data_IF_220894287713
#
_entry.id   IF_220894287713
#
_cell.length_a   1.000
_cell.length_b   1.000
_cell.length_c   1.000
_cell.angle_alpha   90.00
_cell.angle_beta   90.00
_cell.angle_gamma   90.00
#
_symmetry.space_group_name_H-M   'P 1'
#
loop_
_entity.id
_entity.type
_entity.pdbx_description
1 polymer ?
#
# COMPACT_ATOMS: atom_id res chain seq x y z
N UNK A 1 -15.49 10.09 19.67
CA UNK A 1 -16.39 9.78 18.02
C UNK A 1 -16.93 8.90 17.76
N UNK A 2 -17.83 9.32 16.85
CA UNK A 2 -18.85 8.70 16.36
C UNK A 2 -18.19 7.08 15.14
N UNK A 3 -18.74 5.90 15.58
CA UNK A 3 -18.71 5.10 14.32
C UNK A 3 -18.44 5.58 13.01
N UNK A 4 -19.57 6.37 12.24
CA UNK A 4 -19.04 7.13 10.85
C UNK A 4 -17.96 7.99 10.52
N UNK A 5 -17.40 8.73 12.10
CA UNK A 5 -16.68 9.62 11.91
C UNK A 5 -14.93 8.55 11.68
N UNK A 6 -15.14 7.44 12.51
CA UNK A 6 -13.72 6.69 12.18
C UNK A 6 -14.08 5.96 10.66
N UNK A 7 -15.09 6.09 10.16
CA UNK A 7 -15.21 4.80 9.02
C UNK A 7 -14.84 6.19 7.93
N UNK A 8 -15.22 7.60 8.26
CA UNK A 8 -14.68 8.67 7.21
C UNK A 8 -13.29 8.73 7.57
N UNK A 9 -12.82 8.66 8.72
CA UNK A 9 -10.92 8.48 8.48
C UNK A 9 -10.45 7.44 7.85
N UNK A 10 -10.74 6.07 8.02
CA UNK A 10 -10.34 5.21 7.15
C UNK A 10 -10.51 5.14 5.53
N UNK A 11 -11.65 6.06 5.47
CA UNK A 11 -11.89 5.78 3.98
C UNK A 11 -11.16 7.10 3.09
N UNK A 12 -10.93 8.09 4.06
CA UNK A 12 -9.77 9.13 3.49
C UNK A 12 -8.42 9.16 3.75
N UNK A 13 -7.71 7.97 4.89
CA UNK A 13 -6.24 7.61 4.55
C UNK A 13 -5.87 7.04 3.08
N UNK A 14 -6.18 5.89 2.38
CA UNK A 14 -5.47 5.76 1.16
C UNK A 14 -5.92 6.38 0.01
N UNK A 15 -6.52 7.44 -0.14
CA UNK A 15 -6.73 8.58 -0.97
C UNK A 15 -5.68 9.92 -0.80
N UNK A 16 -5.22 9.64 0.55
CA UNK A 16 -4.34 10.94 1.53
C UNK A 16 -2.97 10.25 1.02
N UNK A 17 -2.58 9.20 1.55
CA UNK A 17 -1.22 8.57 1.29
C UNK A 17 -0.76 8.86 -0.24
N UNK A 18 -2.26 8.16 -1.17
CA UNK A 18 -1.91 8.43 -2.62
C UNK A 18 -1.32 9.47 -3.33
N UNK A 19 -2.09 10.84 -2.64
CA UNK A 19 -1.70 11.72 -3.16
C UNK A 19 -0.31 12.13 -2.76
N UNK A 20 0.13 12.14 -1.37
CA UNK A 20 1.47 12.10 -0.58
C UNK A 20 2.30 11.63 -2.02
N UNK A 21 2.53 10.40 -2.41
CA UNK A 21 3.12 9.56 -2.97
C UNK A 21 2.96 9.83 -4.49
N UNK A 22 2.23 10.57 -5.16
CA UNK A 22 1.77 11.23 -6.60
C UNK A 22 2.32 13.02 -6.41
N UNK A 23 2.66 14.00 -5.08
CA UNK A 23 3.24 14.59 -4.96
C UNK A 23 5.01 14.66 -5.00
N UNK A 24 5.28 13.38 -4.14
CA UNK A 24 6.46 12.90 -4.01
C UNK A 24 7.60 12.64 -5.51
N UNK A 25 6.54 11.98 -6.34
CA UNK A 25 6.82 12.28 -7.60
C UNK A 25 6.87 13.05 -8.44
N UNK A 26 5.89 13.67 -8.49
CA UNK A 26 5.41 14.88 -9.27
C UNK A 26 7.10 16.19 -8.76
N UNK A 27 7.51 16.13 -7.21
CA UNK A 27 8.69 16.90 -7.08
C UNK A 27 9.96 16.47 -8.15
N UNK A 28 10.42 14.63 -7.63
CA UNK A 28 10.88 14.33 -8.80
C UNK A 28 11.38 15.04 -9.91
N UNK A 29 10.26 15.44 -10.64
CA UNK A 29 10.45 15.59 -12.14
C UNK A 29 10.26 17.12 -12.28
N UNK A 30 9.80 17.93 -11.36
CA UNK A 30 10.33 18.86 -11.19
C UNK A 30 12.08 19.55 -11.58
N UNK A 31 12.50 18.39 -10.25
CA UNK A 31 13.90 18.93 -9.66
C UNK A 31 14.56 18.21 -10.71
N UNK A 32 13.96 18.00 -11.99
CA UNK A 32 14.86 17.34 -13.75
C UNK A 32 14.88 16.51 -13.82
N UNK A 33 14.66 15.14 -12.67
CA UNK A 33 14.36 14.12 -12.94
C UNK A 33 13.28 13.18 -13.69
N UNK A 34 12.75 13.96 -14.61
CA UNK A 34 11.52 13.10 -15.41
C UNK A 34 11.51 11.69 -15.28
N UNK A 35 12.97 11.02 -15.80
CA UNK A 35 12.84 9.89 -16.21
C UNK A 35 12.62 9.02 -14.82
N UNK A 36 13.35 9.18 -13.90
CA UNK A 36 13.59 8.80 -12.71
C UNK A 36 12.08 8.66 -11.56
N UNK A 37 10.96 9.98 -11.91
CA UNK A 37 9.58 10.05 -12.13
C UNK A 37 9.06 9.10 -12.92
N UNK A 38 8.63 9.10 -13.86
CA UNK A 38 8.00 7.94 -14.34
C UNK A 38 8.29 6.79 -14.45
N UNK A 39 9.62 6.15 -13.87
CA UNK A 39 10.18 5.09 -13.50
C UNK A 39 9.51 4.54 -12.11
N UNK A 40 9.68 5.26 -11.03
CA UNK A 40 8.86 5.73 -9.65
C UNK A 40 6.99 5.49 -10.27
N UNK A 41 6.42 6.15 -10.70
CA UNK A 41 5.28 6.15 -11.41
C UNK A 41 4.35 4.55 -11.75
N UNK A 42 5.45 4.23 -12.74
CA UNK A 42 5.71 2.94 -13.24
C UNK A 42 5.39 1.81 -12.55
N UNK A 43 6.61 1.64 -11.46
CA UNK A 43 6.33 0.86 -10.48
C UNK A 43 5.32 0.89 -9.56
N UNK A 44 4.90 1.65 -9.07
CA UNK A 44 3.36 2.26 -7.93
C UNK A 44 2.30 1.46 -8.99
N UNK A 45 2.68 1.68 -10.30
CA UNK A 45 1.36 1.11 -11.07
C UNK A 45 1.45 -0.20 -11.18
N UNK A 46 2.72 -0.86 -11.43
CA UNK A 46 3.12 -2.35 -11.37
C UNK A 46 2.74 -2.79 -10.24
N UNK A 47 3.00 -2.41 -9.06
CA UNK A 47 2.44 -2.41 -7.64
C UNK A 47 1.02 -2.99 -7.61
N UNK A 48 0.03 -1.82 -7.96
CA UNK A 48 -1.21 -1.38 -7.87
C UNK A 48 -1.32 -3.20 -8.83
N UNK A 49 -1.31 -3.33 -10.08
CA UNK A 49 -1.42 -4.45 -10.75
C UNK A 49 -1.64 -5.73 -9.99
N UNK A 50 -0.47 -5.73 -9.33
CA UNK A 50 0.16 -7.22 -8.37
C UNK A 50 -1.09 -7.35 -7.46
N UNK A 51 -0.84 -6.29 -6.58
CA UNK A 51 -2.49 -6.38 -5.49
C UNK A 51 -3.50 -6.97 -6.24
N UNK A 52 -4.27 -6.38 -7.18
CA UNK A 52 -5.49 -6.28 -7.93
C UNK A 52 -5.34 -7.86 -8.73
N UNK A 53 -4.48 -7.86 -9.01
CA UNK A 53 -4.01 -9.61 -9.61
C UNK A 53 -3.93 -10.90 -8.27
N UNK A 54 -3.72 -10.65 -7.28
CA UNK A 54 -3.74 -11.47 -5.82
C UNK A 54 -5.05 -11.61 -5.60
N UNK A 55 -5.71 -10.54 -5.72
CA UNK A 55 -7.28 -10.48 -5.17
C UNK A 55 -8.00 -11.15 -5.90
N UNK A 56 -7.90 -11.07 -7.68
CA UNK A 56 -8.48 -11.55 -8.16
C UNK A 56 -8.02 -13.40 -8.05
N UNK A 57 -7.29 -14.09 -7.80
CA UNK A 57 -6.56 -15.55 -7.82
C UNK A 57 -7.05 -15.60 -6.59
N UNK A 58 -7.16 -14.72 -5.37
CA UNK A 58 -8.03 -14.94 -4.19
C UNK A 58 -9.41 -15.65 -4.29
N UNK A 59 -10.06 -14.37 -5.45
CA UNK A 59 -11.24 -14.76 -5.32
C UNK A 59 -11.28 -16.05 -6.35
N UNK A 60 -11.03 -16.34 -6.99
CA UNK A 60 -11.18 -17.96 -8.11
C UNK A 60 -10.48 -19.07 -7.49
N UNK A 61 -9.25 -18.53 -6.64
CA UNK A 61 -9.04 -19.88 -6.01
C UNK A 61 -9.19 -20.26 -4.28
N UNK A 62 -9.93 -19.11 -3.76
CA UNK A 62 -10.18 -19.00 -2.39
C UNK A 62 -9.01 -19.58 -1.42
N UNK A 63 -7.85 -18.89 -1.33
CA UNK A 63 -6.78 -18.92 -1.08
C UNK A 63 -6.77 -18.56 0.78
N UNK A 64 -7.37 -17.29 0.78
CA UNK A 64 -7.79 -16.86 2.26
C UNK A 64 -8.46 -17.31 3.09
N UNK A 65 -9.74 -17.93 2.56
CA UNK A 65 -11.26 -18.59 2.89
C UNK A 65 -10.39 -20.13 3.12
N UNK A 66 -9.66 -20.80 2.27
CA UNK A 66 -9.05 -21.77 2.82
C UNK A 66 -8.59 -22.34 4.46
N UNK A 67 -7.88 -21.14 4.46
CA UNK A 67 -7.22 -20.80 5.94
C UNK A 67 -8.20 -20.07 6.97
N UNK A 68 -9.59 -19.38 6.62
CA UNK A 68 -10.58 -19.02 7.54
C UNK A 68 -10.60 -17.68 7.83
N UNK A 69 -9.54 -17.22 6.60
CA UNK A 69 -9.41 -15.79 6.60
C UNK A 69 -9.96 -14.82 5.23
N UNK A 70 -9.72 -13.62 5.11
CA UNK A 70 -10.14 -12.75 4.08
C UNK A 70 -8.86 -11.87 3.74
N UNK A 71 -8.76 -11.84 2.18
CA UNK A 71 -7.57 -10.63 1.81
C UNK A 71 -8.36 -9.07 2.15
N UNK A 72 -7.26 -8.65 2.55
CA UNK A 72 -7.40 -7.08 2.90
C UNK A 72 -7.19 -6.40 1.53
N UNK A 73 -7.90 -5.87 0.67
CA UNK A 73 -7.30 -4.96 -0.75
C UNK A 73 -6.96 -3.87 -0.02
N UNK A 74 -7.70 -3.12 1.39
CA UNK A 74 -7.81 -2.19 1.81
C UNK A 74 -6.25 -1.78 2.53
N UNK A 75 -5.75 -3.17 3.18
CA UNK A 75 -4.20 -2.84 3.77
C UNK A 75 -3.48 -3.43 2.33
N UNK A 76 -3.59 -4.33 1.11
CA UNK A 76 -2.81 -3.90 0.24
C UNK A 76 -2.53 -2.51 -0.62
N UNK A 77 -3.35 -2.42 -0.77
CA UNK A 77 -3.30 -0.38 -1.50
C UNK A 77 -2.89 0.40 -0.61
N UNK A 78 -2.90 0.69 0.55
CA UNK A 78 -2.34 1.02 1.11
C UNK A 78 -0.72 0.87 1.53
N UNK A 79 -0.28 -0.77 1.61
CA UNK A 79 0.92 -0.82 1.59
C UNK A 79 1.78 -0.26 0.23
N UNK A 80 1.01 -0.52 -1.15
CA UNK A 80 1.42 -0.04 -1.82
C UNK A 80 2.54 1.43 -1.69
N UNK A 81 1.81 2.49 -1.57
CA UNK A 81 2.07 3.38 -1.03
C UNK A 81 2.78 3.69 0.08
N UNK A 82 2.93 3.18 0.96
CA UNK A 82 3.93 2.51 2.32
C UNK A 82 5.13 2.42 1.66
N UNK A 83 4.91 1.19 0.71
CA UNK A 83 6.44 0.48 -0.15
C UNK A 83 7.09 1.56 -0.17
N UNK A 84 6.40 2.74 -1.07
CA UNK A 84 6.90 3.45 -1.94
C UNK A 84 8.00 4.38 -1.04
N UNK A 85 7.35 4.76 0.22
CA UNK A 85 8.07 5.56 1.43
C UNK A 85 9.03 5.07 2.04
N UNK A 86 9.05 4.05 2.46
CA UNK A 86 10.15 3.05 2.95
C UNK A 86 11.18 2.76 1.65
N UNK A 87 11.14 2.91 0.77
CA UNK A 87 12.07 2.90 -0.79
C UNK A 87 12.85 4.24 -1.30
N UNK A 88 12.21 5.11 -0.88
CA UNK A 88 12.40 6.01 -1.68
C UNK A 88 12.61 7.46 -0.85
N UNK A 89 11.63 7.58 0.63
CA UNK A 89 11.72 8.41 1.02
C UNK A 89 11.83 8.38 3.04
N UNK A 90 13.35 8.13 3.13
CA UNK A 90 13.67 7.37 4.61
C UNK A 90 13.15 8.36 5.60
N UNK A 91 13.06 9.73 5.39
CA UNK A 91 12.75 10.60 6.28
C UNK A 91 10.72 10.51 6.71
N UNK A 92 10.32 9.97 5.79
CA UNK A 92 8.94 10.08 6.20
C UNK A 92 8.92 8.41 6.50
N UNK A 93 9.50 7.49 6.31
CA UNK A 93 9.77 6.01 6.13
C UNK A 93 8.18 5.53 7.71
N UNK A 94 9.19 6.51 8.51
CA UNK A 94 8.73 5.83 10.11
C UNK A 94 7.15 6.87 10.30
N UNK A 95 6.96 7.68 10.03
CA UNK A 95 5.74 8.33 9.79
C UNK A 95 4.47 7.53 9.27
N UNK A 96 4.72 6.77 7.86
CA UNK A 96 4.05 6.61 6.93
C UNK A 96 3.70 5.12 7.64
N UNK A 97 5.05 4.23 8.26
CA UNK A 97 4.25 3.21 8.99
C UNK A 97 3.76 3.11 10.10
N UNK A 98 4.31 3.93 10.96
CA UNK A 98 3.29 4.54 12.47
C UNK A 98 1.63 4.44 11.78
N UNK A 99 1.50 5.41 10.68
CA UNK A 99 0.32 5.84 10.30
C UNK A 99 -0.54 4.50 9.70
N UNK A 100 0.18 3.67 9.07
CA UNK A 100 -0.22 2.31 8.50
C UNK A 100 -0.87 1.37 9.68
N UNK A 101 0.02 1.66 10.80
CA UNK A 101 -0.33 0.65 12.08
C UNK A 101 -1.72 1.45 12.89
N UNK A 102 -1.84 2.88 13.01
CA UNK A 102 -2.90 3.28 13.02
C UNK A 102 -4.14 3.09 11.96
N UNK A 103 -4.29 3.27 10.81
CA UNK A 103 -4.87 2.92 9.71
C UNK A 103 -5.34 1.29 10.22
N UNK A 104 -4.58 0.53 10.61
CA UNK A 104 -4.64 -1.22 10.39
C UNK A 104 -5.52 -1.61 12.26
N UNK A 105 -5.36 -0.56 13.29
CA UNK A 105 -6.17 -0.43 13.85
C UNK A 105 -8.07 0.29 14.00
N UNK A 106 -7.75 1.30 12.96
CA UNK A 106 -9.43 1.85 12.85
C UNK A 106 -9.68 0.86 11.93
N UNK A 107 -9.24 -0.23 11.14
CA UNK A 107 -9.89 -1.30 10.29
C UNK A 107 -10.86 -2.48 11.30
N UNK A 108 -9.45 -2.77 12.22
CA UNK A 108 -10.05 -3.84 12.93
C UNK A 108 -11.31 -3.09 14.36
N UNK A 109 -11.25 -1.61 14.82
CA UNK A 109 -12.54 -1.06 15.19
C UNK A 109 -13.80 -1.16 14.62
N UNK A 110 -13.67 -0.82 13.05
CA UNK A 110 -14.50 -0.85 12.36
C UNK A 110 -14.83 -1.88 11.83
N UNK A 111 -14.61 -3.26 12.27
CA UNK A 111 -14.46 -4.32 12.08
C UNK A 111 -14.42 -5.05 10.63
N UNK A 112 -14.16 -4.32 9.34
CA UNK A 112 -14.01 -4.20 8.21
C UNK A 112 -12.90 -5.98 8.21
N UNK A 113 -11.86 -6.31 9.07
CA UNK A 113 -10.80 -6.88 8.58
C UNK A 113 -10.32 -7.60 10.29
N UNK A 114 -10.79 -8.79 10.30
CA UNK A 114 -9.63 -9.08 11.35
C UNK A 114 -7.71 -9.23 11.62
N UNK A 115 -7.54 -9.10 12.92
CA UNK A 115 -5.60 -8.90 12.64
C UNK A 115 -5.27 -9.85 11.81
N UNK A 116 -5.63 -11.08 12.28
CA UNK A 116 -5.31 -12.23 11.30
C UNK A 116 -5.36 -11.82 9.96
N UNK A 117 -6.48 -11.27 8.80
CA UNK A 117 -6.40 -10.85 7.51
C UNK A 117 -5.62 -9.74 7.50
N UNK A 118 -5.26 -8.86 7.93
CA UNK A 118 -4.38 -8.16 7.72
C UNK A 118 -2.94 -8.01 7.78
N UNK A 119 -2.52 -8.93 9.24
CA UNK A 119 -1.10 -9.85 9.48
C UNK A 119 -0.96 -10.54 7.93
N UNK A 120 -2.02 -11.66 7.31
CA UNK A 120 -1.41 -12.81 6.36
C UNK A 120 -1.13 -11.44 5.41
N UNK A 121 -1.80 -10.75 5.14
CA UNK A 121 -1.87 -9.86 4.17
C UNK A 121 -0.58 -9.26 3.65
N UNK A 122 -0.61 -8.24 4.57
CA UNK A 122 0.81 -7.75 4.90
C UNK A 122 2.17 -8.42 4.36
N UNK A 123 2.47 -9.38 5.16
CA UNK A 123 3.28 -10.62 5.71
C UNK A 123 3.44 -11.33 4.06
N UNK A 124 2.35 -11.45 3.58
CA UNK A 124 2.59 -12.25 2.12
C UNK A 124 2.77 -11.07 0.79
N UNK A 125 1.84 -9.40 1.33
CA UNK A 125 2.72 -8.58 0.19
C UNK A 125 3.21 -7.28 0.00
N UNK A 126 3.89 -7.51 1.18
CA UNK A 126 4.84 -6.54 1.27
C UNK A 126 6.07 -6.57 0.92
N UNK A 127 6.58 -7.96 1.29
CA UNK A 127 8.19 -8.09 0.72
C UNK A 127 8.27 -7.85 -0.52
N UNK A 128 6.78 -8.74 -1.55
CA UNK A 128 7.20 -8.93 -3.06
C UNK A 128 7.11 -7.04 -3.29
N UNK A 129 6.28 -6.14 -2.92
CA UNK A 129 6.01 -4.32 -3.20
C UNK A 129 7.16 -4.13 -2.92
N UNK A 130 8.05 -4.31 -1.71
CA UNK A 130 9.14 -4.12 -1.57
C UNK A 130 10.40 -4.15 -2.75
N UNK A 131 10.60 -5.75 -3.61
CA UNK A 131 11.03 -6.29 -4.17
C UNK A 131 10.76 -5.11 -5.22
N UNK A 132 9.34 -5.18 -5.78
CA UNK A 132 9.05 -4.65 -6.89
C UNK A 132 9.58 -3.27 -7.18
N UNK A 133 9.51 -2.64 -5.77
CA UNK A 133 9.78 -0.95 -5.91
C UNK A 133 10.84 -0.43 -5.96
N UNK A 134 11.82 -1.79 -5.12
CA UNK A 134 13.20 -1.14 -5.11
C UNK A 134 14.12 -1.56 -6.26
N UNK A 135 13.88 -2.14 -7.27
CA UNK A 135 14.15 -2.65 -8.89
C UNK A 135 14.88 -1.19 -9.46
N UNK A 136 16.31 -1.24 -9.35
CA UNK A 136 17.25 -0.28 -9.89
C UNK A 136 16.89 -0.60 -11.49
N UNK A 137 16.15 0.32 -11.98
CA UNK A 137 16.67 0.28 -13.64
C UNK A 137 18.12 0.93 -13.58
N UNK A 138 19.15 -0.12 -14.12
CA UNK A 138 20.47 0.36 -14.42
C UNK A 138 20.28 0.58 -15.71
N UNK A 139 20.92 2.20 -16.16
CA UNK A 139 20.91 2.60 -17.40
C UNK A 139 22.12 1.86 -18.47
N UNK A 140 21.56 0.81 -19.06
CA UNK A 140 22.43 0.29 -19.75
C UNK A 140 23.68 1.17 -20.92
#
# INVERSE_FOLDING_TARGET
MTYQQWAFIADVYTPMIALSCFISILRVMMKGNVQQGFIRLGLVVLSTLFIYGVMFLDNALHIWPAFGLDYSTHTAIALVFVAYFIVYQSRLMHLMVISMFSYALIMVHQHYHTVADILTTAVFILPVLLLIQSRKFTKC
#
